data_IF_237385565190
#
_entry.id   IF_237385565190
#
_cell.length_a   1.000
_cell.length_b   1.000
_cell.length_c   1.000
_cell.angle_alpha   90.00
_cell.angle_beta   90.00
_cell.angle_gamma   90.00
#
_symmetry.space_group_name_H-M   'P 1'
#
loop_
_entity.id
_entity.type
_entity.pdbx_description
1 polymer ?
#
# COMPACT_ATOMS: atom_id res chain seq x y z
N UNK A 1 4.18 -17.53 32.15
CA UNK A 1 5.03 -16.20 32.71
C UNK A 1 3.79 -14.77 31.69
N UNK A 2 3.12 -14.24 31.62
CA UNK A 2 2.13 -13.06 30.88
C UNK A 2 3.85 -12.55 30.05
N UNK A 3 3.59 -12.40 28.76
CA UNK A 3 4.49 -11.49 27.97
C UNK A 3 4.48 -10.18 27.88
N UNK A 4 6.15 -9.91 28.84
CA UNK A 4 5.65 -8.16 29.02
C UNK A 4 6.25 -7.29 27.90
N UNK A 5 5.10 -7.05 27.46
CA UNK A 5 4.57 -6.46 26.11
C UNK A 5 5.21 -4.71 26.80
N UNK A 6 6.28 -4.12 26.81
CA UNK A 6 6.24 -3.15 26.36
C UNK A 6 5.52 -2.35 24.76
N UNK A 7 4.23 -1.84 25.45
CA UNK A 7 3.65 -1.53 24.35
C UNK A 7 4.67 -0.42 23.81
N UNK A 8 4.30 -0.28 22.61
CA UNK A 8 5.19 0.26 21.36
C UNK A 8 5.75 2.19 22.28
N UNK A 9 5.46 2.66 23.17
CA UNK A 9 5.36 3.96 23.48
C UNK A 9 6.23 3.63 24.96
N UNK A 10 6.74 2.71 25.22
CA UNK A 10 7.27 2.43 26.74
C UNK A 10 9.00 2.24 26.12
N UNK A 11 9.27 2.04 24.95
CA UNK A 11 10.36 1.46 24.27
C UNK A 11 11.30 2.53 24.72
N UNK A 12 12.50 2.18 25.37
CA UNK A 12 13.46 2.91 25.55
C UNK A 12 15.18 3.04 25.09
N UNK A 13 15.16 2.28 24.08
CA UNK A 13 16.17 2.27 22.98
C UNK A 13 15.80 3.36 21.64
N UNK A 14 16.75 2.64 20.60
CA UNK A 14 16.95 3.59 19.99
C UNK A 14 15.85 2.64 18.36
N UNK A 15 15.32 3.72 17.44
CA UNK A 15 14.38 3.24 16.68
C UNK A 15 15.28 2.25 15.62
N UNK A 16 16.07 2.01 15.62
CA UNK A 16 16.70 1.02 14.69
C UNK A 16 16.79 -0.73 15.53
N UNK A 17 17.00 -0.66 17.26
CA UNK A 17 16.77 -1.30 18.18
C UNK A 17 14.73 -1.39 18.32
N UNK A 18 14.29 -0.52 18.45
CA UNK A 18 12.62 -1.00 18.32
C UNK A 18 12.21 -1.75 17.01
N UNK A 19 12.74 -1.13 16.09
CA UNK A 19 12.45 -1.91 14.61
C UNK A 19 12.99 -3.16 14.67
N UNK A 20 14.11 -3.39 15.01
CA UNK A 20 14.28 -5.31 15.05
C UNK A 20 13.40 -5.85 15.62
N UNK A 21 13.38 -5.67 17.20
CA UNK A 21 12.40 -6.09 17.57
C UNK A 21 11.43 -6.41 17.62
N UNK A 22 10.68 -5.43 16.87
CA UNK A 22 8.53 -5.36 16.13
C UNK A 22 8.88 -6.42 14.71
N UNK A 23 10.27 -6.88 13.96
CA UNK A 23 10.09 -7.56 12.93
C UNK A 23 10.43 -9.15 13.69
N UNK A 24 11.37 -9.06 14.65
CA UNK A 24 11.06 -10.56 15.78
C UNK A 24 10.15 -10.89 16.11
N UNK A 25 9.16 -10.24 16.64
CA UNK A 25 7.67 -10.38 17.27
C UNK A 25 6.60 -10.61 15.61
N UNK A 26 7.17 -10.22 14.88
CA UNK A 26 6.32 -9.90 13.73
C UNK A 26 6.75 -11.33 13.16
N UNK A 27 8.02 -11.80 13.15
CA UNK A 27 8.42 -12.99 12.62
C UNK A 27 7.35 -14.37 13.51
N UNK A 28 7.47 -14.08 14.86
CA UNK A 28 6.74 -15.19 15.88
C UNK A 28 5.57 -15.13 15.54
N UNK A 29 4.81 -13.93 15.47
CA UNK A 29 3.31 -13.94 15.32
C UNK A 29 2.78 -14.78 13.79
N UNK A 30 3.58 -14.57 12.93
CA UNK A 30 3.56 -15.38 11.64
C UNK A 30 3.35 -16.72 11.59
N UNK A 31 4.73 -17.34 12.32
CA UNK A 31 4.88 -18.35 12.47
C UNK A 31 4.21 -18.99 13.25
N UNK A 32 3.76 -18.30 14.01
CA UNK A 32 2.60 -19.10 15.16
C UNK A 32 1.57 -19.68 14.92
N UNK A 33 0.41 -18.97 13.93
CA UNK A 33 -0.28 -18.77 12.75
C UNK A 33 -0.29 -19.79 11.83
N UNK A 34 0.82 -20.00 11.07
CA UNK A 34 0.83 -20.24 9.68
C UNK A 34 0.02 -21.44 9.55
N UNK A 35 -0.15 -22.58 10.54
CA UNK A 35 -1.26 -23.80 10.31
C UNK A 35 -2.43 -23.50 10.42
N UNK A 36 -3.22 -22.36 10.90
CA UNK A 36 -4.09 -21.97 11.45
C UNK A 36 -4.80 -21.55 9.97
N UNK A 37 -5.47 -21.73 9.19
CA UNK A 37 -6.19 -21.71 7.78
C UNK A 37 -7.29 -20.28 8.09
N UNK A 38 -7.95 -20.27 9.03
CA UNK A 38 -9.01 -19.36 9.65
C UNK A 38 -8.28 -17.92 9.72
N UNK A 39 -7.16 -18.00 10.03
CA UNK A 39 -5.87 -16.84 10.58
C UNK A 39 -5.23 -16.50 9.17
N UNK A 40 -4.71 -17.53 8.56
CA UNK A 40 -3.92 -17.06 7.26
C UNK A 40 -4.96 -16.39 6.33
N UNK A 41 -6.43 -16.79 6.20
CA UNK A 41 -7.34 -16.00 5.24
C UNK A 41 -7.60 -14.99 5.73
N UNK A 42 -6.96 -14.02 6.25
CA UNK A 42 -7.98 -12.91 6.90
C UNK A 42 -6.42 -11.73 6.36
N UNK A 43 -7.28 -10.66 5.44
CA UNK A 43 -6.46 -9.69 5.12
C UNK A 43 -5.09 -9.01 5.80
N UNK A 44 -5.18 -8.98 7.02
CA UNK A 44 -4.51 -8.31 8.46
C UNK A 44 -3.00 -9.55 8.47
N UNK A 45 -3.67 -10.49 8.39
CA UNK A 45 -2.31 -11.81 8.54
C UNK A 45 -1.40 -11.90 7.22
N UNK A 46 -2.24 -11.82 5.82
CA UNK A 46 -1.42 -11.49 4.91
C UNK A 46 -0.62 -10.38 4.46
N UNK A 47 -1.06 -9.11 4.89
CA UNK A 47 -0.30 -7.82 5.66
C UNK A 47 0.84 -8.15 6.08
N UNK A 48 0.79 -8.83 7.20
CA UNK A 48 1.92 -8.77 8.35
C UNK A 48 2.77 -9.80 7.32
N UNK A 49 2.65 -10.83 6.74
CA UNK A 49 3.63 -11.69 6.04
C UNK A 49 4.10 -11.12 4.85
N UNK A 50 3.37 -10.06 4.02
CA UNK A 50 3.64 -9.12 3.28
C UNK A 50 4.91 -7.90 3.53
N UNK A 51 4.43 -7.19 4.56
CA UNK A 51 5.34 -6.67 5.64
C UNK A 51 7.02 -6.98 5.67
N UNK A 52 6.56 -8.57 6.47
CA UNK A 52 7.88 -9.28 6.63
C UNK A 52 8.90 -9.67 5.89
N UNK A 53 7.99 -9.91 4.45
CA UNK A 53 8.98 -10.51 3.33
C UNK A 53 9.36 -9.27 2.67
N UNK A 54 9.05 -8.13 2.34
CA UNK A 54 9.03 -6.52 1.68
C UNK A 54 10.42 -5.94 2.72
N UNK A 55 10.15 -5.71 3.92
CA UNK A 55 10.93 -5.15 4.89
C UNK A 55 12.44 -5.92 5.52
N UNK A 56 12.36 -7.01 5.56
CA UNK A 56 13.08 -8.07 6.56
C UNK A 56 13.82 -9.31 5.60
N UNK A 57 15.20 -9.58 5.50
CA UNK A 57 15.50 -10.60 5.47
C UNK A 57 15.13 -11.83 6.65
N UNK A 58 14.67 -12.55 6.19
CA UNK A 58 14.16 -13.77 7.03
C UNK A 58 15.17 -14.77 6.26
N UNK A 59 15.48 -15.87 7.37
CA UNK A 59 16.31 -17.25 7.66
C UNK A 59 15.68 -17.44 8.34
N UNK A 60 16.27 -19.38 8.58
CA UNK A 60 15.44 -20.12 8.86
C UNK A 60 15.16 -19.98 10.76
N UNK A 61 16.06 -18.88 11.25
CA UNK A 61 15.62 -19.21 12.58
C UNK A 61 16.24 -17.36 12.97
N UNK A 62 16.65 -16.61 11.72
CA UNK A 62 16.74 -15.20 12.14
C UNK A 62 15.82 -14.42 11.21
N UNK A 63 15.36 -13.09 12.23
CA UNK A 63 15.18 -12.08 11.24
C UNK A 63 16.04 -10.79 11.22
N UNK A 64 16.18 -10.25 10.12
CA UNK A 64 16.77 -8.79 10.33
C UNK A 64 16.13 -7.69 9.33
N UNK A 65 15.96 -6.59 9.71
CA UNK A 65 15.68 -5.41 9.17
C UNK A 65 16.20 -5.05 8.01
N UNK A 66 15.25 -4.85 6.89
CA UNK A 66 16.39 -4.33 5.45
C UNK A 66 17.29 -2.90 5.81
N UNK A 67 18.45 -2.48 5.53
CA UNK A 67 18.88 -1.53 5.65
C UNK A 67 18.63 -0.68 4.53
N UNK A 68 17.48 -1.12 3.52
CA UNK A 68 17.31 0.28 2.57
C UNK A 68 15.85 -1.13 1.69
N UNK A 69 15.01 -0.86 1.58
CA UNK A 69 13.40 -0.64 0.65
C UNK A 69 14.21 -0.85 -0.41
N UNK A 70 13.06 -1.73 -1.54
CA UNK A 70 12.73 -0.51 -2.60
C UNK A 70 11.71 0.20 -2.44
N UNK A 71 11.56 0.84 -3.50
CA UNK A 71 10.32 1.92 -4.04
C UNK A 71 8.77 0.84 -3.91
N UNK A 72 8.88 0.05 -3.84
CA UNK A 72 7.53 -0.89 -3.52
C UNK A 72 7.84 -2.16 -2.63
N UNK A 73 7.12 -1.10 -1.27
CA UNK A 73 6.90 -1.89 -0.27
C UNK A 73 5.67 -1.17 0.28
N UNK A 74 4.59 -1.90 0.98
CA UNK A 74 3.55 -1.92 1.99
C UNK A 74 4.06 -0.77 2.62
N UNK A 75 3.31 0.74 2.53
CA UNK A 75 3.31 1.61 3.28
C UNK A 75 2.21 1.99 4.36
N UNK A 76 0.56 1.07 4.13
CA UNK A 76 -0.20 1.11 4.89
C UNK A 76 -1.04 -0.37 4.56
N UNK A 77 -1.40 -1.08 5.73
CA UNK A 77 -1.99 -2.00 5.63
C UNK A 77 -3.42 -2.59 5.19
N UNK A 78 -3.98 -1.08 5.46
CA UNK A 78 -5.19 -0.34 4.83
C UNK A 78 -5.62 0.08 3.40
N UNK A 79 -4.34 0.19 3.04
CA UNK A 79 -4.31 0.86 1.40
C UNK A 79 -2.84 -0.43 0.93
N UNK A 80 -2.95 -1.27 0.40
CA UNK A 80 -2.05 -2.35 0.30
C UNK A 80 -1.31 -1.65 -1.06
N UNK A 81 -2.29 -1.10 -2.02
CA UNK A 81 -1.61 -0.44 -3.51
C UNK A 81 -0.72 1.12 -2.99
N UNK A 82 -1.21 1.61 -1.87
CA UNK A 82 -0.06 2.58 -2.07
C UNK A 82 1.34 2.67 -1.50
N UNK A 83 1.98 3.23 -2.72
CA UNK A 83 3.25 3.24 -2.79
C UNK A 83 4.48 3.99 -2.51
N UNK A 84 5.48 4.25 -2.38
CA UNK A 84 6.32 5.09 -1.73
C UNK A 84 7.67 5.50 -2.65
N UNK A 85 7.87 6.99 -3.07
CA UNK A 85 8.50 7.21 -4.69
C UNK A 85 9.99 7.88 -3.81
N UNK A 86 10.09 8.12 -2.17
CA UNK A 86 10.84 8.90 -1.23
C UNK A 86 10.95 10.98 -1.62
N UNK A 87 9.76 10.84 -2.45
CA UNK A 87 9.82 12.87 -3.15
C UNK A 87 8.72 13.23 -3.10
N UNK A 88 7.79 12.24 -3.59
CA UNK A 88 5.96 12.88 -3.44
C UNK A 88 5.34 12.50 -1.89
N UNK A 89 5.96 11.20 -1.42
CA UNK A 89 5.66 10.58 0.23
C UNK A 89 5.21 9.53 -0.41
N UNK A 90 4.07 8.96 0.57
CA UNK A 90 3.39 7.83 0.74
C UNK A 90 1.88 8.31 0.15
N UNK A 91 1.36 7.24 -0.76
CA UNK A 91 0.10 7.13 -1.48
C UNK A 91 0.08 6.60 -2.77
N UNK A 92 -1.39 7.79 -3.28
CA UNK A 92 -1.07 7.63 -5.09
C UNK A 92 -0.68 8.74 -5.78
N UNK A 93 -0.08 8.84 -6.99
CA UNK A 93 -0.11 10.21 -8.16
C UNK A 93 -1.54 10.09 -9.16
N UNK A 94 -2.02 11.05 -9.62
CA UNK A 94 -3.49 10.68 -10.42
C UNK A 94 -2.70 12.21 -11.36
N UNK A 95 -2.89 11.59 -13.13
CA UNK A 95 -2.86 12.57 -13.91
C UNK A 95 -4.49 12.89 -13.98
N UNK A 96 -4.69 14.33 -14.85
CA UNK A 96 -6.25 14.84 -14.54
C UNK A 96 -5.93 15.28 -15.98
N UNK A 97 -6.72 15.02 -16.79
CA UNK A 97 -6.98 15.88 -17.96
C UNK A 97 -8.27 16.55 -18.01
N UNK A 98 -8.00 18.05 -18.27
CA UNK A 98 -9.38 18.95 -18.03
C UNK A 98 -9.76 19.73 -19.29
N UNK A 99 -11.17 19.96 -19.59
CA UNK A 99 -10.97 21.00 -20.97
C UNK A 99 -10.42 22.60 -20.99
N UNK A 100 -9.87 23.16 -21.69
CA UNK A 100 -8.92 24.13 -21.18
C UNK A 100 -9.83 25.26 -22.63
N UNK A 101 -11.06 25.81 -22.26
CA UNK A 101 -11.67 27.04 -23.23
C UNK A 101 -11.86 27.95 -22.88
N UNK A 102 -11.26 29.26 -22.57
CA UNK A 102 -12.17 30.59 -22.25
C UNK A 102 -13.48 30.59 -22.79
N UNK A 103 -14.27 29.97 -23.73
CA UNK A 103 -15.41 30.27 -23.67
C UNK A 103 -16.69 29.21 -23.26
N UNK A 104 -15.84 28.18 -22.62
CA UNK A 104 -16.73 27.34 -21.75
C UNK A 104 -16.80 28.07 -20.36
N UNK A 105 -18.80 27.94 -19.99
CA UNK A 105 -19.21 28.01 -18.86
C UNK A 105 -18.49 27.39 -17.88
N UNK A 106 -17.95 26.39 -18.22
CA UNK A 106 -17.28 25.83 -16.88
C UNK A 106 -16.34 24.54 -17.86
N UNK A 107 -14.94 24.53 -16.95
CA UNK A 107 -13.99 23.25 -17.59
C UNK A 107 -14.54 22.31 -16.70
N UNK A 108 -14.37 21.09 -17.27
CA UNK A 108 -14.80 19.57 -17.28
C UNK A 108 -13.50 18.90 -17.31
N UNK A 109 -13.45 17.99 -15.97
CA UNK A 109 -12.67 16.80 -15.49
C UNK A 109 -12.96 15.79 -16.96
N UNK A 110 -11.80 15.75 -17.91
CA UNK A 110 -12.22 14.40 -18.73
C UNK A 110 -11.60 13.12 -19.24
N UNK A 111 -10.28 13.29 -17.79
CA UNK A 111 -9.55 12.30 -17.69
C UNK A 111 -9.05 12.17 -16.62
N UNK A 112 -9.12 11.06 -15.63
CA UNK A 112 -8.67 10.76 -14.42
C UNK A 112 -7.94 8.90 -14.55
N UNK A 113 -6.88 9.34 -14.72
CA UNK A 113 -5.24 8.06 -14.21
C UNK A 113 -4.80 8.07 -13.06
N UNK A 114 -5.04 7.17 -12.17
CA UNK A 114 -4.57 7.12 -10.81
C UNK A 114 -3.60 5.67 -10.73
N UNK A 115 -2.37 5.82 -10.47
CA UNK A 115 -1.68 5.01 -9.80
C UNK A 115 -0.55 5.05 -8.77
N UNK A 116 0.21 4.24 -8.04
CA UNK A 116 0.64 3.99 -6.96
C UNK A 116 1.95 5.34 -7.47
N UNK A 117 2.72 5.67 -5.88
CA UNK A 117 3.26 7.01 -5.96
C UNK A 117 4.72 6.53 -6.66
N UNK A 118 4.95 5.37 -6.57
CA UNK A 118 6.54 4.73 -6.54
C UNK A 118 6.24 4.44 -7.98
N UNK A 119 4.81 4.54 -8.90
CA UNK A 119 4.98 4.42 -10.68
C UNK A 119 6.10 5.51 -11.08
N UNK A 120 6.67 5.13 -12.33
CA UNK A 120 7.08 6.28 -12.92
C UNK A 120 6.37 7.32 -14.11
N UNK A 121 5.94 8.21 -13.72
CA UNK A 121 5.27 8.78 -14.32
C UNK A 121 5.41 9.75 -15.64
N UNK A 122 6.93 9.13 -16.30
CA UNK A 122 7.60 9.55 -17.60
C UNK A 122 6.80 9.77 -18.54
N UNK A 123 5.53 8.15 -18.87
CA UNK A 123 4.74 7.98 -19.68
C UNK A 123 3.78 8.36 -19.29
N UNK A 124 3.17 8.92 -18.46
CA UNK A 124 1.69 8.90 -17.95
C UNK A 124 1.25 10.03 -18.56
N UNK A 125 1.54 11.13 -18.99
CA UNK A 125 1.05 11.99 -20.48
C UNK A 125 -0.11 11.11 -21.39
N UNK A 126 1.42 9.64 -21.82
CA UNK A 126 0.19 9.29 -22.87
C UNK A 126 -1.46 8.44 -23.06
N UNK A 127 -1.55 7.91 -21.56
CA UNK A 127 -2.79 7.93 -21.49
C UNK A 127 -4.45 8.84 -21.53
N UNK A 128 -3.53 10.41 -20.90
CA UNK A 128 -3.93 11.25 -21.28
C UNK A 128 -4.89 12.16 -22.45
N UNK A 129 -3.77 11.68 -23.50
CA UNK A 129 -4.23 12.51 -24.87
C UNK A 129 -4.64 11.09 -25.74
N UNK A 130 -5.09 9.98 -25.52
CA UNK A 130 -5.75 8.90 -25.77
C UNK A 130 -7.18 9.75 -25.97
N UNK A 131 -7.96 9.63 -27.21
CA UNK A 131 -9.42 10.06 -27.03
C UNK A 131 -10.27 9.02 -26.71
N UNK A 132 -9.96 7.76 -26.06
CA UNK A 132 -10.48 6.85 -25.19
C UNK A 132 -10.70 6.83 -23.86
N UNK A 133 -9.89 8.46 -23.26
CA UNK A 133 -9.41 8.63 -21.49
C UNK A 133 -10.59 9.46 -21.31
N UNK A 134 -11.05 10.14 -22.50
CA UNK A 134 -12.47 10.62 -22.17
C UNK A 134 -13.69 10.27 -21.56
N UNK A 135 -13.69 9.04 -22.19
CA UNK A 135 -15.14 7.72 -22.03
C UNK A 135 -14.71 7.60 -20.67
N UNK A 136 -13.31 6.70 -19.97
CA UNK A 136 -12.99 6.56 -18.91
C UNK A 136 -13.89 6.92 -17.36
N UNK A 137 -13.99 8.19 -17.69
CA UNK A 137 -15.15 9.35 -16.60
C UNK A 137 -16.56 9.06 -16.88
N UNK A 138 -16.94 8.47 -17.49
CA UNK A 138 -18.76 7.81 -17.73
C UNK A 138 -19.07 6.05 -17.50
N UNK A 139 -17.92 5.45 -17.26
CA UNK A 139 -17.56 4.35 -17.10
C UNK A 139 -17.67 3.41 -15.65
N UNK A 140 -18.94 3.06 -15.30
CA UNK A 140 -19.16 2.25 -13.83
C UNK A 140 -17.98 1.19 -13.30
N UNK A 141 -16.72 0.64 -13.98
CA UNK A 141 -16.21 0.33 -14.00
C UNK A 141 -15.28 -0.09 -12.86
N UNK A 142 -15.30 0.92 -12.51
CA UNK A 142 -14.02 1.12 -10.97
C UNK A 142 -14.57 1.27 -10.01
N UNK A 143 -16.16 2.17 -9.50
CA UNK A 143 -16.67 2.12 -8.30
C UNK A 143 -17.45 1.21 -8.24
N UNK A 144 -17.86 0.02 -8.85
CA UNK A 144 -19.24 -0.50 -8.48
C UNK A 144 -18.60 -2.36 -8.05
N UNK A 145 -17.46 -2.59 -7.88
CA UNK A 145 -16.97 -3.84 -7.47
C UNK A 145 -16.65 -3.48 -5.77
N UNK A 146 -17.42 -3.05 -5.08
CA UNK A 146 -17.64 -3.12 -3.71
C UNK A 146 -19.33 -2.97 -2.93
N UNK A 147 -20.06 -3.75 -3.69
CA UNK A 147 -21.02 -4.09 -3.12
C UNK A 147 -20.66 -5.31 -2.56
N UNK A 148 -20.81 -5.38 -1.44
CA UNK A 148 -21.09 -6.50 0.01
C UNK A 148 -21.91 -7.32 -0.62
N UNK A 149 -21.64 -8.53 -1.47
CA UNK A 149 -22.53 -9.67 -1.55
C UNK A 149 -22.43 -10.54 -0.36
N UNK A 150 -23.13 -9.81 0.79
CA UNK A 150 -23.46 -11.18 2.39
C UNK A 150 -23.29 -9.87 3.47
N UNK A 151 -23.84 -9.63 3.61
CA UNK A 151 -24.71 -9.29 4.86
C UNK A 151 -26.31 -9.91 4.65
N UNK A 152 -26.55 -11.11 5.49
CA UNK A 152 -27.58 -11.27 5.75
C UNK A 152 -28.16 -10.87 6.90
#
# INVERSE_FOLDING_TARGET
TPSQAKMFGDFTGGRQQLRQTVAEDLLFVVNRFAEDKAVVNRTSYQAMVRVLQEQCEVSEEKVEVKAKTGCHVMQNPSDPDAGYDGHKGPGHQAQIAETCSASNAVQLITGVEVEPADAQDRDALVPMLDPSARERVHGPSLWQRRQCSGCR
#
